data_IF_526301787285
#
_entry.id   IF_526301787285
#
_cell.length_a   1.000
_cell.length_b   1.000
_cell.length_c   1.000
_cell.angle_alpha   90.00
_cell.angle_beta   90.00
_cell.angle_gamma   90.00
#
_symmetry.space_group_name_H-M   'P 1'
#
loop_
_entity.id
_entity.type
_entity.pdbx_description
1 polymer ?
#
# COMPACT_ATOMS: atom_id res chain seq x y z
N UNK A 1 -0.99 19.76 8.01
CA UNK A 1 -1.59 18.60 6.93
C UNK A 1 -2.64 18.48 7.67
N UNK A 2 -3.91 17.79 7.19
CA UNK A 2 -4.70 17.28 8.06
C UNK A 2 -5.02 16.12 8.10
N UNK A 3 -5.62 15.94 9.76
CA UNK A 3 -5.46 14.78 10.23
C UNK A 3 -6.08 13.33 9.26
N UNK A 4 -7.12 14.30 8.59
CA UNK A 4 -8.01 12.88 7.64
C UNK A 4 -6.91 12.85 6.73
N UNK A 5 -5.76 13.30 6.15
CA UNK A 5 -4.93 12.60 5.15
C UNK A 5 -4.07 11.31 5.66
N UNK A 6 -3.68 11.77 6.81
CA UNK A 6 -3.09 11.12 7.81
C UNK A 6 -3.75 9.96 8.31
N UNK A 7 -4.81 9.80 8.70
CA UNK A 7 -5.77 8.50 9.04
C UNK A 7 -6.36 7.83 7.18
N UNK A 8 -6.46 8.49 6.31
CA UNK A 8 -6.34 7.33 5.08
C UNK A 8 -4.94 7.35 4.74
N UNK A 9 -3.66 7.50 4.93
CA UNK A 9 -3.35 6.71 5.26
C UNK A 9 -2.67 5.33 5.93
N UNK A 10 -2.85 5.19 7.04
CA UNK A 10 -3.03 4.42 7.90
C UNK A 10 -3.92 3.61 7.45
N UNK A 11 -5.03 3.87 7.33
CA UNK A 11 -6.05 2.93 6.33
C UNK A 11 -5.54 2.11 5.70
N UNK A 12 -5.12 2.98 4.35
CA UNK A 12 -4.72 2.18 2.76
C UNK A 12 -3.45 1.19 3.19
N UNK A 13 -2.29 1.65 4.32
CA UNK A 13 -1.24 0.64 5.10
C UNK A 13 -1.84 -0.55 5.93
N UNK A 14 -2.82 -0.47 6.41
CA UNK A 14 -3.49 -2.07 7.02
C UNK A 14 -3.83 -2.37 5.79
N UNK A 15 -4.86 -2.14 4.96
CA UNK A 15 -5.18 -2.43 3.62
C UNK A 15 -4.47 -3.34 2.94
N UNK A 16 -3.12 -3.21 2.65
CA UNK A 16 -2.02 -3.72 1.51
C UNK A 16 -1.41 -4.83 2.77
N UNK A 17 -1.72 -4.84 3.95
CA UNK A 17 -0.85 -5.67 5.07
C UNK A 17 -2.15 -6.50 5.07
N UNK A 18 -3.09 -6.30 5.32
CA UNK A 18 -4.06 -7.46 5.28
C UNK A 18 -4.63 -8.25 4.38
N UNK A 19 -4.29 -7.68 2.82
CA UNK A 19 -4.39 -8.29 1.63
C UNK A 19 -3.39 -9.31 1.54
N UNK A 20 -2.01 -9.48 1.71
CA UNK A 20 -0.87 -10.28 1.89
C UNK A 20 -1.74 -11.77 2.45
N UNK A 21 -1.86 -12.36 3.79
CA UNK A 21 -2.35 -13.11 3.99
C UNK A 21 -3.58 -13.88 3.15
N UNK A 22 -4.22 -12.89 2.64
CA UNK A 22 -5.35 -13.56 2.08
C UNK A 22 -5.34 -13.63 0.62
N UNK A 23 -4.08 -13.88 0.13
CA UNK A 23 -3.09 -13.88 -0.90
C UNK A 23 -2.63 -15.17 -0.98
N UNK A 24 -2.27 -15.29 -0.05
CA UNK A 24 -1.31 -16.48 0.70
C UNK A 24 -2.30 -17.53 0.24
N UNK A 25 -3.22 -17.08 0.96
CA UNK A 25 -4.62 -18.51 1.15
C UNK A 25 -5.22 -19.05 -0.44
N UNK A 26 -5.56 -18.10 -1.02
CA UNK A 26 -6.10 -18.06 -2.22
C UNK A 26 -5.00 -18.48 -3.25
N UNK A 27 -4.03 -18.20 -3.31
CA UNK A 27 -2.65 -19.04 -3.75
C UNK A 27 -2.63 -20.42 -3.78
N UNK A 28 -2.74 -21.05 -2.24
CA UNK A 28 -2.76 -21.70 -1.48
C UNK A 28 -3.63 -23.03 -2.62
N UNK A 29 -4.84 -22.28 -2.87
CA UNK A 29 -6.10 -23.19 -2.82
C UNK A 29 -6.11 -23.09 -4.44
N UNK A 30 -5.36 -22.30 -4.91
CA UNK A 30 -5.90 -22.20 -6.91
C UNK A 30 -4.70 -23.44 -7.32
N UNK A 31 -5.95 -24.44 -8.27
CA UNK A 31 -4.98 -25.40 -8.80
C UNK A 31 -3.57 -24.88 -10.02
N UNK A 32 -4.22 -23.57 -10.19
CA UNK A 32 -3.56 -22.52 -11.08
C UNK A 32 -2.13 -21.86 -10.70
N UNK A 33 -1.14 -22.34 -10.26
CA UNK A 33 -0.49 -21.62 -9.33
C UNK A 33 0.20 -21.21 -10.17
N UNK A 34 0.78 -20.93 -11.43
CA UNK A 34 1.57 -19.60 -12.18
C UNK A 34 0.58 -18.57 -11.97
N UNK A 35 -0.22 -18.62 -12.84
CA UNK A 35 -1.29 -17.56 -13.40
C UNK A 35 -1.55 -16.78 -12.55
N UNK A 36 -1.90 -17.23 -10.78
CA UNK A 36 -2.74 -16.52 -9.83
C UNK A 36 -1.32 -15.75 -9.11
N UNK A 37 0.02 -16.37 -9.19
CA UNK A 37 0.77 -15.86 -8.72
C UNK A 37 1.26 -14.54 -9.12
N UNK A 38 1.20 -14.77 -10.47
CA UNK A 38 1.92 -13.26 -11.11
C UNK A 38 0.68 -12.00 -10.94
N UNK A 39 -0.60 -11.96 -11.42
CA UNK A 39 -1.73 -10.86 -11.31
C UNK A 39 -1.68 -10.44 -10.04
N UNK A 40 -1.59 -11.24 -9.24
CA UNK A 40 -1.51 -10.93 -7.71
C UNK A 40 -0.47 -10.41 -7.46
N UNK A 41 0.62 -10.49 -7.50
CA UNK A 41 1.72 -10.37 -7.34
C UNK A 41 1.73 -8.65 -7.90
N UNK A 42 1.88 -8.44 -9.27
CA UNK A 42 1.81 -7.21 -9.30
C UNK A 42 0.85 -6.12 -9.14
N UNK A 43 -0.45 -6.82 -9.19
CA UNK A 43 -1.45 -5.79 -8.26
C UNK A 43 -0.99 -5.53 -6.52
N UNK A 44 -0.65 -6.20 -5.97
CA UNK A 44 0.24 -6.02 -4.33
C UNK A 44 0.92 -5.36 -4.56
N UNK A 45 2.31 -5.57 -5.32
CA UNK A 45 3.14 -4.45 -5.49
C UNK A 45 3.12 -2.99 -6.19
N UNK A 46 2.14 -3.07 -6.82
CA UNK A 46 1.40 -1.52 -7.25
C UNK A 46 0.38 -0.78 -6.05
N UNK A 47 -0.31 -1.62 -5.28
CA UNK A 47 -0.84 -1.15 -4.44
C UNK A 47 0.40 -0.52 -3.00
N UNK A 48 1.46 -1.35 -2.94
CA UNK A 48 2.62 -1.17 -1.60
C UNK A 48 3.37 0.02 -2.47
N UNK A 49 3.80 0.21 -4.02
CA UNK A 49 4.06 1.34 -4.80
C UNK A 49 3.50 2.73 -4.20
N UNK A 50 2.29 2.57 -4.57
CA UNK A 50 1.72 3.86 -4.43
C UNK A 50 1.26 4.33 -2.94
N UNK A 51 1.23 3.35 -1.74
CA UNK A 51 1.11 3.70 -0.82
C UNK A 51 2.58 4.50 0.00
N UNK A 52 3.72 3.78 -0.50
CA UNK A 52 5.02 4.42 -0.70
C UNK A 52 5.18 5.48 -1.38
N UNK A 53 4.69 5.60 -2.38
CA UNK A 53 4.78 7.53 -3.08
C UNK A 53 3.74 8.59 -2.38
N UNK A 54 3.23 7.59 -1.94
CA UNK A 54 2.01 9.06 -1.29
C UNK A 54 2.58 9.08 0.23
N UNK A 55 3.37 8.10 0.95
CA UNK A 55 3.85 8.71 2.61
C UNK A 55 5.16 9.56 1.73
N UNK A 56 6.09 9.26 0.74
CA UNK A 56 7.00 10.15 0.78
C UNK A 56 6.37 11.60 -0.08
N UNK A 57 5.33 11.35 -0.99
CA UNK A 57 5.09 12.96 -0.75
C UNK A 57 4.39 13.43 0.32
N UNK A 58 3.76 12.80 0.90
CA UNK A 58 2.92 13.57 2.55
C UNK A 58 4.24 14.20 3.32
N UNK A 59 5.05 13.38 3.64
CA UNK A 59 6.50 13.42 4.18
C UNK A 59 7.15 14.95 3.47
N UNK A 60 7.29 15.06 2.00
CA UNK A 60 7.63 16.27 1.82
C UNK A 60 7.13 17.48 1.42
N UNK A 61 5.75 17.05 1.24
CA UNK A 61 5.02 18.30 2.06
C UNK A 61 4.92 18.83 3.53
N UNK A 62 5.09 18.04 4.20
CA UNK A 62 5.48 18.36 5.45
C UNK A 62 6.50 19.10 5.63
N UNK A 63 8.01 18.37 5.41
CA UNK A 63 9.18 19.28 4.93
C UNK A 63 9.33 20.59 4.43
N UNK A 64 8.29 20.90 3.58
CA UNK A 64 8.15 21.86 2.73
C UNK A 64 7.65 22.76 3.51
N UNK A 65 6.41 22.92 4.45
CA UNK A 65 5.39 23.95 5.02
C UNK A 65 6.06 23.74 6.14
N UNK A 66 6.79 22.68 6.65
CA UNK A 66 7.44 22.93 8.38
C UNK A 66 8.89 23.39 7.99
N UNK A 67 9.14 24.10 7.26
CA UNK A 67 10.59 25.20 6.91
C UNK A 67 10.31 26.38 6.83
N UNK A 68 9.33 26.60 7.57
CA UNK A 68 8.89 28.16 8.15
C UNK A 68 8.80 28.49 9.53
N UNK A 69 9.94 27.82 10.51
CA UNK A 69 10.00 28.04 11.43
C UNK A 69 11.69 29.44 11.65
#
# INVERSE_FOLDING_TARGET
MDLYKWIELIILTVLVIALYPTWRKKVAESPDKKASQMWFTYVYWFFVGLVALRTVASILLAAMTGMVF
#
